data_IF_321258276343
#
_entry.id   IF_321258276343
#
_cell.length_a   1.000
_cell.length_b   1.000
_cell.length_c   1.000
_cell.angle_alpha   90.00
_cell.angle_beta   90.00
_cell.angle_gamma   90.00
#
_symmetry.space_group_name_H-M   'P 1'
#
loop_
_entity.id
_entity.type
_entity.pdbx_description
1 polymer ?
#
# COMPACT_ATOMS: atom_id res chain seq x y z
N UNK A 1 -2.83 -40.09 -6.50
CA UNK A 1 -2.08 -39.67 -5.12
C UNK A 1 -2.47 -38.01 -4.56
N UNK A 2 -2.36 -38.41 -3.52
CA UNK A 2 -3.65 -37.46 -2.29
C UNK A 2 -2.73 -36.11 -2.34
N UNK A 3 -3.51 -35.04 -2.96
CA UNK A 3 -4.51 -34.52 -2.64
C UNK A 3 -3.97 -33.32 -1.07
N UNK A 4 -3.25 -33.10 -0.77
CA UNK A 4 -2.59 -31.58 -0.13
C UNK A 4 -2.13 -30.96 -0.87
N UNK A 5 -3.18 -29.59 -1.09
CA UNK A 5 -2.25 -28.24 -1.36
C UNK A 5 -2.24 -27.52 -0.33
N UNK A 6 -0.91 -27.71 0.54
CA UNK A 6 -0.78 -26.58 1.69
C UNK A 6 -0.95 -25.54 1.31
N UNK A 7 -1.27 -24.67 1.94
CA UNK A 7 -0.68 -22.56 1.63
C UNK A 7 -0.17 -22.63 2.06
N UNK A 8 0.75 -21.47 1.02
CA UNK A 8 2.21 -21.16 1.57
C UNK A 8 2.45 -20.81 2.95
N UNK A 9 2.64 -21.43 3.92
CA UNK A 9 2.02 -21.48 4.99
C UNK A 9 3.47 -22.38 5.98
N UNK A 10 3.75 -22.25 6.80
CA UNK A 10 4.45 -22.54 8.08
C UNK A 10 3.36 -24.17 8.77
N UNK A 11 3.26 -25.32 8.62
CA UNK A 11 2.17 -26.14 8.70
C UNK A 11 2.08 -26.03 10.48
N UNK A 12 3.29 -25.67 10.93
CA UNK A 12 2.80 -25.94 12.34
C UNK A 12 2.56 -24.32 13.04
N UNK A 13 3.02 -23.43 12.43
CA UNK A 13 2.49 -22.13 13.01
C UNK A 13 1.14 -21.68 12.50
N UNK A 14 1.26 -21.66 10.83
CA UNK A 14 -0.04 -21.19 9.90
C UNK A 14 0.80 -19.75 9.96
N UNK A 15 2.01 -19.67 10.02
CA UNK A 15 2.43 -18.06 9.20
C UNK A 15 2.59 -18.12 7.88
N UNK A 16 2.52 -16.97 7.53
CA UNK A 16 2.41 -17.00 5.77
C UNK A 16 3.52 -16.48 5.40
N UNK A 17 4.06 -17.12 4.35
CA UNK A 17 5.66 -17.17 3.67
C UNK A 17 5.79 -15.41 3.04
N UNK A 18 5.72 -14.32 3.29
CA UNK A 18 4.82 -13.28 2.51
C UNK A 18 5.96 -12.67 1.24
N UNK A 19 7.32 -13.13 1.53
CA UNK A 19 8.52 -13.07 0.61
C UNK A 19 8.98 -14.28 -0.18
N UNK A 20 7.89 -15.46 0.30
CA UNK A 20 8.50 -16.66 -0.48
C UNK A 20 8.01 -16.36 -1.95
N UNK A 21 7.59 -15.69 -3.10
CA UNK A 21 7.25 -15.70 -4.15
C UNK A 21 8.26 -15.58 -5.66
N UNK A 22 7.97 -16.18 -6.46
CA UNK A 22 8.45 -16.37 -7.89
C UNK A 22 7.65 -15.81 -9.27
N UNK A 23 8.02 -14.38 -9.19
CA UNK A 23 7.16 -14.06 -10.21
C UNK A 23 8.03 -13.72 -11.68
N UNK A 24 6.88 -13.46 -13.12
CA UNK A 24 7.43 -13.25 -14.30
C UNK A 24 7.56 -11.96 -14.52
N UNK A 25 8.40 -11.13 -14.50
CA UNK A 25 8.32 -9.28 -15.34
C UNK A 25 8.49 -9.83 -16.70
N UNK A 26 7.66 -8.63 -17.11
CA UNK A 26 7.60 -8.66 -18.87
C UNK A 26 7.47 -7.33 -18.57
N UNK A 27 7.66 -6.63 -19.79
CA UNK A 27 7.51 -5.17 -20.43
C UNK A 27 6.37 -4.85 -20.88
N UNK A 28 5.96 -4.12 -19.80
CA UNK A 28 4.32 -3.54 -20.25
C UNK A 28 4.11 -2.74 -21.75
N UNK A 29 2.77 -3.26 -22.28
CA UNK A 29 2.71 -2.59 -23.69
C UNK A 29 2.39 -1.44 -23.78
N UNK A 30 2.49 -0.46 -24.62
CA UNK A 30 2.38 1.09 -24.32
C UNK A 30 1.25 1.88 -24.22
N UNK A 31 0.25 0.22 -24.37
CA UNK A 31 -1.19 0.84 -23.85
C UNK A 31 -1.92 0.20 -22.51
N UNK A 32 -0.87 -0.42 -21.61
CA UNK A 32 -1.05 -1.14 -20.12
C UNK A 32 -0.05 0.16 -19.71
N UNK A 33 0.65 0.96 -20.36
CA UNK A 33 1.41 1.96 -19.61
C UNK A 33 0.52 2.88 -18.59
N UNK A 34 0.68 2.86 -17.29
CA UNK A 34 0.35 3.99 -16.37
C UNK A 34 -0.84 3.29 -15.30
N UNK A 35 -1.82 2.21 -15.64
CA UNK A 35 -2.23 2.04 -14.10
C UNK A 35 -2.06 0.51 -14.41
N UNK A 36 -2.09 0.15 -13.00
CA UNK A 36 -1.84 -1.09 -12.84
C UNK A 36 -3.14 -2.39 -12.37
N UNK A 37 -2.83 -3.50 -13.17
CA UNK A 37 -4.80 -4.00 -12.66
C UNK A 37 -4.68 -4.73 -11.32
N UNK A 38 -5.56 -5.26 -10.58
CA UNK A 38 -6.77 -5.22 -10.57
C UNK A 38 -7.03 -3.77 -10.63
N UNK A 39 -7.97 -2.74 -11.01
CA UNK A 39 -8.63 -1.65 -10.37
C UNK A 39 -10.01 -2.14 -9.93
N UNK A 40 -10.23 -1.25 -8.65
CA UNK A 40 -11.44 -1.75 -7.77
C UNK A 40 -12.42 -0.66 -7.79
N UNK A 41 -13.48 -0.33 -7.72
CA UNK A 41 -14.55 0.64 -7.77
C UNK A 41 -14.07 1.05 -6.22
N UNK A 42 -14.09 2.51 -6.09
CA UNK A 42 -13.82 3.28 -4.45
C UNK A 42 -14.86 2.36 -3.54
N UNK A 43 -14.29 2.11 -2.55
CA UNK A 43 -14.90 1.49 -1.66
C UNK A 43 -16.50 2.58 -0.45
N UNK A 44 -17.44 2.70 -0.63
CA UNK A 44 -18.02 3.24 0.26
C UNK A 44 -17.90 3.85 1.88
N UNK A 45 -17.75 5.01 2.23
CA UNK A 45 -17.69 5.10 3.89
C UNK A 45 -18.43 4.50 4.32
N UNK A 46 -17.75 3.56 5.30
CA UNK A 46 -18.23 2.77 6.74
C UNK A 46 -18.99 3.86 7.78
N UNK A 47 -20.07 3.21 8.07
CA UNK A 47 -21.16 4.33 9.53
C UNK A 47 -19.43 4.58 10.40
N UNK A 48 -19.68 5.88 10.87
CA UNK A 48 -19.03 6.86 12.02
C UNK A 48 -17.38 6.64 11.44
N UNK A 49 -16.93 6.18 10.31
CA UNK A 49 -15.51 6.62 9.80
C UNK A 49 -15.39 7.95 9.59
N UNK A 50 -14.55 8.81 10.02
CA UNK A 50 -14.26 10.51 10.00
C UNK A 50 -13.31 10.12 8.53
N UNK A 51 -13.55 11.65 7.76
CA UNK A 51 -13.58 11.86 6.90
C UNK A 51 -12.00 11.93 6.94
N UNK A 52 -11.07 10.88 5.54
CA UNK A 52 -9.48 11.25 5.79
C UNK A 52 -9.07 12.84 5.09
N UNK A 53 -8.25 12.70 5.86
CA UNK A 53 -7.58 14.29 5.65
C UNK A 53 -7.07 14.84 4.08
N UNK A 54 -7.31 15.56 3.75
CA UNK A 54 -7.20 16.10 2.20
C UNK A 54 -5.82 16.01 1.60
N UNK A 55 -4.75 16.09 3.05
CA UNK A 55 -3.35 15.69 2.83
C UNK A 55 -3.07 15.01 3.98
N UNK A 56 -2.36 13.90 3.75
CA UNK A 56 -2.17 12.50 4.80
C UNK A 56 -0.58 12.98 5.02
N UNK A 57 -0.69 14.12 6.31
CA UNK A 57 0.70 14.27 6.95
C UNK A 57 1.56 13.57 7.17
N UNK A 58 0.76 12.15 7.50
CA UNK A 58 2.01 11.03 8.30
C UNK A 58 2.97 11.07 8.11
N UNK A 59 4.18 11.20 9.40
CA UNK A 59 5.60 10.74 8.66
C UNK A 59 6.22 12.47 9.70
N UNK A 60 5.20 13.62 9.43
CA UNK A 60 5.84 15.02 10.00
C UNK A 60 6.15 15.21 11.46
N UNK A 61 5.11 14.66 11.97
CA UNK A 61 5.28 14.54 13.37
C UNK A 61 6.71 13.27 14.07
N UNK A 62 6.84 12.98 13.02
CA UNK A 62 8.28 11.42 13.17
C UNK A 62 9.88 12.61 12.63
N UNK A 63 9.24 13.72 11.94
CA UNK A 63 10.75 14.52 11.40
C UNK A 63 11.39 15.07 12.24
N UNK A 64 12.62 14.77 12.23
CA UNK A 64 13.96 15.47 13.18
C UNK A 64 14.06 17.16 13.12
N UNK A 65 14.16 17.61 14.47
CA UNK A 65 14.11 19.09 14.34
C UNK A 65 14.83 19.65 13.76
N UNK A 66 16.31 19.32 13.00
CA UNK A 66 16.96 19.92 11.93
C UNK A 66 16.41 19.65 10.44
N UNK A 67 14.93 18.63 10.26
CA UNK A 67 14.79 18.88 8.66
C UNK A 67 14.22 19.54 7.66
N UNK A 68 14.95 19.80 6.85
CA UNK A 68 14.68 21.44 6.12
C UNK A 68 13.23 20.84 5.39
N UNK A 69 12.03 20.02 5.66
CA UNK A 69 11.14 19.58 5.01
C UNK A 69 9.79 20.60 6.21
N UNK A 70 10.49 20.99 7.71
CA UNK A 70 10.11 21.52 8.71
C UNK A 70 9.39 23.30 8.44
N UNK A 71 10.51 24.04 7.99
CA UNK A 71 10.88 25.38 7.12
C UNK A 71 10.00 25.97 6.23
N UNK A 72 8.87 24.85 5.28
CA UNK A 72 8.57 25.46 4.46
C UNK A 72 6.62 24.79 4.77
N UNK A 73 6.43 25.95 5.60
CA UNK A 73 4.85 26.24 6.33
C UNK A 73 3.83 27.02 5.86
N UNK A 74 4.51 28.35 4.82
CA UNK A 74 3.43 29.49 4.83
C UNK A 74 3.13 28.92 2.97
N UNK A 75 2.92 28.14 2.60
CA UNK A 75 2.10 27.57 1.21
C UNK A 75 1.18 26.65 1.28
N UNK A 76 0.19 26.75 2.02
CA UNK A 76 -1.47 26.31 2.48
C UNK A 76 -2.04 26.77 3.56
N UNK A 77 -2.62 28.41 2.77
CA UNK A 77 -3.81 28.93 3.12
C UNK A 77 -4.79 28.76 1.69
N UNK A 78 -5.27 27.59 1.83
CA UNK A 78 -6.39 27.73 0.76
C UNK A 78 -7.14 26.22 1.31
#
# INVERSE_FOLDING_TARGET
RSAYRYANADPVTGQAAWYDLRVRMTKAEPDEAGISEPQFEVLRDLPGMHAPPDILRYGEKFLPRWSWRRKDKSATRA
#
